data_IF_693245930286
#
_entry.id   IF_693245930286
#
_cell.length_a   1.000
_cell.length_b   1.000
_cell.length_c   1.000
_cell.angle_alpha   90.00
_cell.angle_beta   90.00
_cell.angle_gamma   90.00
#
_symmetry.space_group_name_H-M   'P 1'
#
loop_
_entity.id
_entity.type
_entity.pdbx_description
1 polymer ?
#
# COMPACT_ATOMS: atom_id res chain seq x y z
N UNK A 1 -1.21 21.18 -10.37
CA UNK A 1 -0.11 19.96 -10.67
C UNK A 1 -0.93 18.86 -11.32
N UNK A 2 -1.38 17.85 -11.98
CA UNK A 2 -2.12 17.00 -12.05
C UNK A 2 -2.04 15.68 -11.17
N UNK A 3 -3.11 15.00 -11.09
CA UNK A 3 -3.39 14.06 -10.04
C UNK A 3 -1.85 12.75 -10.05
N UNK A 4 -2.03 12.35 -11.33
CA UNK A 4 -1.03 11.39 -11.41
C UNK A 4 0.28 11.93 -10.88
N UNK A 5 1.06 12.84 -11.06
CA UNK A 5 2.44 13.68 -11.10
C UNK A 5 2.24 13.56 -9.64
N UNK A 6 1.03 13.89 -8.92
CA UNK A 6 1.24 14.08 -7.30
C UNK A 6 1.34 12.53 -6.42
N UNK A 7 0.90 11.64 -7.17
CA UNK A 7 0.70 10.11 -6.62
C UNK A 7 2.23 9.35 -7.02
N UNK A 8 2.99 10.27 -8.40
CA UNK A 8 4.10 9.67 -8.48
C UNK A 8 5.84 10.89 -7.27
N UNK A 9 5.33 11.34 -7.05
CA UNK A 9 6.16 12.15 -6.04
C UNK A 9 5.75 11.50 -4.65
N UNK A 10 4.42 11.30 -4.45
CA UNK A 10 4.56 10.29 -3.40
C UNK A 10 5.10 8.63 -3.24
N UNK A 11 4.88 8.51 -4.24
CA UNK A 11 5.70 7.03 -4.74
C UNK A 11 7.29 7.05 -4.15
N UNK A 12 7.83 8.07 -5.05
CA UNK A 12 9.04 8.46 -5.16
C UNK A 12 9.53 8.53 -3.79
N UNK A 13 9.16 9.60 -2.92
CA UNK A 13 9.21 9.87 -1.42
C UNK A 13 9.18 9.05 -0.75
N UNK A 14 8.15 7.53 -0.96
CA UNK A 14 8.76 6.25 -0.15
C UNK A 14 9.80 5.54 -0.14
N UNK A 15 10.45 5.70 -1.63
CA UNK A 15 11.77 4.76 -1.91
C UNK A 15 12.80 5.04 -0.91
N UNK A 16 12.56 6.01 -0.13
CA UNK A 16 14.13 6.69 0.64
C UNK A 16 13.76 6.14 1.84
N UNK A 17 12.96 5.12 2.28
CA UNK A 17 12.48 3.99 2.90
C UNK A 17 12.75 2.66 2.77
N UNK A 18 13.28 2.36 1.79
CA UNK A 18 13.39 0.79 0.72
C UNK A 18 14.54 0.61 0.81
N UNK A 19 15.47 -0.42 0.89
CA UNK A 19 16.97 -0.60 0.53
C UNK A 19 17.46 -2.36 0.16
N UNK A 20 17.46 -2.60 -0.62
CA UNK A 20 18.18 -4.01 -1.03
C UNK A 20 18.27 -4.99 -0.05
N UNK A 21 17.72 -6.00 -0.74
CA UNK A 21 17.18 -7.62 0.14
C UNK A 21 16.38 -7.26 1.16
N UNK A 22 15.81 -6.02 1.18
CA UNK A 22 14.20 -6.11 1.89
C UNK A 22 13.06 -6.97 1.36
N UNK A 23 12.30 -7.07 2.29
CA UNK A 23 10.91 -7.77 1.85
C UNK A 23 10.29 -6.58 2.13
N UNK A 24 9.56 -6.78 1.68
CA UNK A 24 8.00 -5.47 1.79
C UNK A 24 6.37 -5.83 1.74
N UNK A 25 6.25 -5.54 2.35
CA UNK A 25 4.24 -5.61 2.20
C UNK A 25 4.02 -4.59 1.21
N UNK A 26 3.34 -4.74 -0.32
CA UNK A 26 2.74 -3.93 -0.51
C UNK A 26 1.48 -3.49 -0.87
N UNK A 27 0.87 -2.76 -0.70
CA UNK A 27 -0.40 -2.46 -0.89
C UNK A 27 -1.23 -2.32 -2.60
N UNK A 28 -2.60 -1.42 -2.36
CA UNK A 28 -3.42 -1.54 -3.34
C UNK A 28 -3.68 -0.31 -3.71
N UNK A 29 -4.01 -0.21 -5.20
CA UNK A 29 -4.60 1.13 -5.78
C UNK A 29 -3.59 1.88 -6.59
N UNK A 30 -3.77 2.99 -6.96
CA UNK A 30 -3.04 3.78 -8.20
C UNK A 30 -2.09 4.33 -7.68
N UNK A 31 -1.79 4.78 -6.69
CA UNK A 31 -0.68 5.45 -6.07
C UNK A 31 0.64 4.09 -5.62
N UNK A 32 -0.25 3.28 -5.00
CA UNK A 32 0.97 2.11 -5.20
C UNK A 32 1.00 1.79 -6.29
N UNK A 33 0.52 1.72 -7.41
CA UNK A 33 1.03 1.34 -8.92
C UNK A 33 2.18 2.14 -9.15
N UNK A 34 2.23 3.50 -8.98
CA UNK A 34 3.73 4.88 -9.45
C UNK A 34 4.44 4.29 -8.35
N UNK A 35 4.39 3.57 -7.42
CA UNK A 35 5.13 3.06 -6.59
C UNK A 35 6.01 1.96 -6.81
N UNK A 36 5.23 1.26 -7.14
CA UNK A 36 5.94 -0.06 -7.83
C UNK A 36 6.28 0.24 -9.09
N UNK A 37 6.34 1.18 -9.75
CA UNK A 37 7.15 1.30 -11.26
C UNK A 37 8.11 2.34 -10.65
N UNK A 38 8.03 3.27 -9.43
CA UNK A 38 9.24 4.20 -9.26
C UNK A 38 10.15 3.29 -8.56
N UNK A 39 9.88 1.83 -8.20
CA UNK A 39 10.58 0.78 -7.16
C UNK A 39 11.19 0.16 -8.61
N UNK A 40 10.89 -0.17 -9.63
CA UNK A 40 11.61 -1.28 -10.84
C UNK A 40 12.58 0.09 -11.55
N UNK A 41 11.90 1.13 -11.29
CA UNK A 41 13.04 2.04 -12.12
C UNK A 41 14.52 2.60 -11.43
N UNK A 42 14.21 2.51 -9.81
CA UNK A 42 15.19 2.64 -9.13
C UNK A 42 16.33 1.66 -8.89
N UNK A 43 16.16 0.40 -9.64
CA UNK A 43 17.20 -0.30 -9.36
C UNK A 43 17.38 -1.01 -8.42
N UNK A 44 16.80 -0.69 -7.32
CA UNK A 44 16.53 -1.41 -5.97
C UNK A 44 16.18 -2.62 -6.49
N UNK A 45 16.83 -3.85 -5.35
CA UNK A 45 16.51 -5.32 -5.89
C UNK A 45 15.76 -5.76 -4.09
N UNK A 46 14.55 -5.89 -3.67
CA UNK A 46 13.55 -6.62 -3.28
C UNK A 46 14.46 -8.08 -3.32
N UNK A 47 14.29 -8.57 -1.56
CA UNK A 47 14.24 -10.01 -1.69
C UNK A 47 12.96 -10.96 -2.07
N UNK A 48 12.11 -10.09 -2.03
CA UNK A 48 10.15 -10.20 -1.98
C UNK A 48 9.49 -9.31 -1.60
N UNK A 49 8.49 -9.56 -2.06
CA UNK A 49 7.13 -8.69 -1.54
C UNK A 49 5.81 -9.50 -1.70
N UNK A 50 5.42 -8.90 -0.84
CA UNK A 50 3.62 -10.00 -0.40
C UNK A 50 2.78 -8.90 -0.78
N UNK A 51 1.82 -9.35 -0.84
CA UNK A 51 0.82 -8.76 -2.16
C UNK A 51 -0.53 -8.79 -1.41
N UNK A 52 -1.22 -7.39 -0.78
CA UNK A 52 -2.35 -7.21 -0.65
C UNK A 52 -3.17 -7.65 -1.34
N UNK A 53 -3.44 -7.78 -2.99
CA UNK A 53 -4.88 -8.07 -3.85
C UNK A 53 -4.16 -8.35 -4.99
N UNK A 54 -4.44 -9.00 -6.06
CA UNK A 54 -4.63 -10.00 -7.31
C UNK A 54 -4.05 -8.93 -8.17
N UNK A 55 -4.40 -7.35 -8.12
CA UNK A 55 -4.54 -6.45 -8.70
C UNK A 55 -2.81 -6.11 -8.06
N UNK A 56 -2.44 -6.28 -6.94
CA UNK A 56 -1.05 -5.81 -7.12
C UNK A 56 0.13 -6.99 -7.24
N UNK A 57 -0.46 -8.16 -6.87
CA UNK A 57 0.49 -9.57 -8.08
C UNK A 57 0.79 -9.83 -9.20
N UNK A 58 -0.25 -9.13 -9.93
CA UNK A 58 -0.18 -8.48 -11.56
C UNK A 58 0.99 -7.70 -11.29
N UNK A 59 0.80 -6.68 -10.89
CA UNK A 59 2.20 -5.56 -10.72
C UNK A 59 3.57 -6.44 -10.70
N UNK A 60 3.51 -6.85 -9.18
CA UNK A 60 5.31 -7.66 -8.88
C UNK A 60 5.12 -8.92 -9.86
N UNK A 61 4.09 -9.58 -10.63
CA UNK A 61 4.88 -10.43 -11.83
C UNK A 61 5.01 -10.00 -13.05
N UNK A 62 4.27 -8.72 -13.38
CA UNK A 62 4.75 -8.37 -14.22
C UNK A 62 6.12 -7.25 -14.60
N UNK A 63 6.86 -6.89 -13.43
CA UNK A 63 8.09 -6.57 -12.63
C UNK A 63 8.76 -7.14 -12.84
N UNK A 64 8.88 -8.53 -12.30
CA UNK A 64 9.55 -9.64 -11.97
C UNK A 64 10.25 -9.92 -10.26
N UNK A 65 9.24 -9.34 -9.89
CA UNK A 65 9.32 -9.15 -8.51
C UNK A 65 8.60 -10.28 -7.74
N UNK A 66 9.80 -11.42 -6.79
CA UNK A 66 9.55 -12.29 -6.33
C UNK A 66 7.86 -11.91 -5.20
N UNK A 67 7.19 -12.66 -5.46
CA UNK A 67 5.86 -12.68 -4.64
C UNK A 67 6.04 -13.75 -3.65
N UNK A 68 6.09 -13.37 -1.99
CA UNK A 68 6.18 -14.32 -0.91
C UNK A 68 4.71 -14.17 -0.25
N UNK A 69 4.27 -15.48 0.08
CA UNK A 69 3.75 -15.88 1.10
C UNK A 69 3.46 -15.27 2.64
N UNK A 70 3.02 -14.28 2.83
CA UNK A 70 2.99 -13.86 4.68
C UNK A 70 3.53 -15.18 5.48
N UNK A 71 2.63 -16.12 5.62
CA UNK A 71 3.59 -16.89 6.61
C UNK A 71 4.60 -17.73 6.05
N UNK A 72 5.53 -17.40 5.02
CA UNK A 72 6.62 -17.94 4.72
C UNK A 72 7.82 -16.54 5.05
N UNK A 73 7.09 -15.75 5.74
CA UNK A 73 8.48 -14.47 5.74
C UNK A 73 8.34 -14.26 7.35
N UNK A 74 9.99 -14.52 7.94
CA UNK A 74 9.95 -13.95 9.10
C UNK A 74 10.29 -12.69 9.68
N UNK A 75 10.85 -11.86 8.42
CA UNK A 75 10.67 -10.62 8.97
C UNK A 75 9.87 -9.85 8.13
N UNK A 76 9.04 -8.51 8.00
CA UNK A 76 8.16 -7.72 7.07
C UNK A 76 8.86 -6.50 7.45
N UNK A 77 9.91 -6.03 6.68
CA UNK A 77 10.57 -4.76 6.95
C UNK A 77 9.84 -3.10 7.51
N UNK A 78 8.72 -3.28 5.92
CA UNK A 78 7.76 -2.38 5.28
C UNK A 78 7.04 -2.59 4.99
N UNK A 79 5.88 -2.17 5.33
CA UNK A 79 4.41 -2.13 4.60
C UNK A 79 4.09 -0.65 3.59
N UNK A 80 4.29 -0.79 2.63
CA UNK A 80 3.71 0.91 1.57
C UNK A 80 2.21 0.66 0.78
N UNK A 81 1.81 1.70 1.10
CA UNK A 81 -0.07 1.72 0.73
C UNK A 81 -0.41 3.09 0.87
N UNK A 82 -1.56 3.26 0.16
CA UNK A 82 -2.21 4.36 0.13
C UNK A 82 -3.69 4.39 1.17
N UNK A 83 -4.14 5.17 1.14
CA UNK A 83 -5.18 5.48 2.17
C UNK A 83 -6.62 6.52 0.91
N UNK A 84 -7.56 6.34 1.84
CA UNK A 84 -8.66 6.94 0.78
C UNK A 84 -8.79 8.28 1.80
N UNK A 85 -8.50 8.18 3.11
CA UNK A 85 -8.38 9.76 3.60
C UNK A 85 -7.04 9.43 4.60
N UNK A 86 -6.66 10.65 5.18
CA UNK A 86 -5.90 10.73 6.19
C UNK A 86 -5.55 12.06 6.86
N UNK A 87 -5.07 11.75 8.34
CA UNK A 87 -5.36 12.90 9.29
C UNK A 87 -3.58 13.57 9.61
N UNK A 88 -3.14 14.32 9.82
CA UNK A 88 -1.74 14.89 10.33
C UNK A 88 -1.86 13.85 11.67
N UNK A 89 -2.29 13.73 12.59
CA UNK A 89 -2.25 13.04 13.41
C UNK A 89 -2.54 11.06 13.02
N UNK A 90 -2.35 10.63 11.94
CA UNK A 90 -1.88 9.77 11.09
C UNK A 90 -2.86 8.30 11.46
N UNK A 91 -4.59 9.31 11.57
CA UNK A 91 -5.17 8.15 11.71
C UNK A 91 -6.05 8.31 10.16
N UNK A 92 -6.17 6.98 9.49
CA UNK A 92 -7.14 6.52 8.31
C UNK A 92 -8.44 6.40 8.19
N UNK A 93 -8.88 6.49 6.78
CA UNK A 93 -9.65 5.82 6.51
C UNK A 93 -9.04 4.91 5.06
N UNK A 94 -9.65 3.70 5.40
CA UNK A 94 -9.15 2.77 4.24
C UNK A 94 -10.12 1.92 3.74
N UNK A 95 -9.71 0.98 2.50
CA UNK A 95 -11.02 0.02 2.24
C UNK A 95 -11.84 0.69 1.22
N UNK A 96 -11.70 1.64 0.23
CA UNK A 96 -12.63 1.99 -0.63
C UNK A 96 -12.43 1.01 -2.03
N UNK A 97 -11.05 0.32 -2.14
CA UNK A 97 -10.74 -0.61 -3.11
C UNK A 97 -10.97 -2.28 -2.67
N UNK A 98 -11.94 -2.26 -1.55
CA UNK A 98 -11.41 -3.82 -0.97
C UNK A 98 -10.84 -4.87 -0.99
N UNK A 99 -10.12 -4.32 -0.35
CA UNK A 99 -8.34 -4.89 -0.13
C UNK A 99 -7.89 -5.01 1.50
N UNK A 100 -9.11 -4.13 2.43
CA UNK A 100 -8.45 -4.03 3.27
C UNK A 100 -8.53 -4.99 4.33
N UNK A 101 -8.74 -6.15 4.14
CA UNK A 101 -8.92 -6.69 5.19
C UNK A 101 -7.28 -7.94 5.09
N UNK A 102 -6.92 -7.91 3.70
CA UNK A 102 -5.68 -8.39 3.23
C UNK A 102 -4.41 -7.06 3.66
N UNK A 103 -4.86 -6.07 3.59
CA UNK A 103 -3.79 -4.87 3.57
C UNK A 103 -3.70 -4.89 5.66
N UNK A 104 -4.97 -5.07 6.01
CA UNK A 104 -4.78 -4.88 7.46
C UNK A 104 -3.94 -5.70 7.82
N UNK A 105 -4.08 -7.18 7.68
CA UNK A 105 -3.10 -8.80 8.11
C UNK A 105 -1.69 -8.14 7.51
N UNK A 106 -0.99 -7.43 6.64
CA UNK A 106 0.16 -7.45 6.35
C UNK A 106 0.62 -5.96 6.97
N UNK A 107 -0.17 -5.16 6.77
CA UNK A 107 0.37 -4.18 7.56
C UNK A 107 0.73 -4.31 9.25
N UNK A 108 -0.24 -4.98 10.05
CA UNK A 108 0.09 -5.76 11.50
C UNK A 108 1.38 -6.42 11.32
N UNK A 109 1.86 -7.18 10.65
CA UNK A 109 2.68 -8.19 10.33
C UNK A 109 4.47 -7.27 10.13
N UNK A 110 4.10 -6.34 9.86
CA UNK A 110 5.12 -5.05 9.18
C UNK A 110 5.98 -4.60 10.61
N UNK A 111 6.98 -4.07 10.53
CA UNK A 111 7.52 -3.60 11.85
C UNK A 111 7.55 -2.05 11.48
N UNK A 112 7.01 -1.37 10.08
CA UNK A 112 6.84 -0.01 9.94
C UNK A 112 5.76 0.01 9.08
N UNK A 113 5.12 1.25 8.62
CA UNK A 113 3.95 1.22 7.75
C UNK A 113 4.36 2.79 6.79
N UNK A 114 4.37 3.29 5.82
CA UNK A 114 4.49 4.40 5.26
C UNK A 114 3.06 4.52 4.17
N UNK A 115 2.32 4.74 4.70
CA UNK A 115 1.24 5.53 3.59
C UNK A 115 1.84 6.67 3.16
N UNK A 116 1.03 6.76 1.67
CA UNK A 116 1.63 7.44 -0.03
C UNK A 116 0.43 7.81 0.24
N UNK A 117 0.03 9.31 -0.12
CA UNK A 117 -1.14 9.93 -0.16
C UNK A 117 -0.48 10.86 -0.97
N UNK A 118 -1.57 11.68 -1.66
CA UNK A 118 -1.22 12.68 -3.03
C UNK A 118 -2.56 13.83 -1.38
N UNK A 119 -2.11 15.27 -1.62
CA UNK A 119 -2.86 16.08 -0.94
C UNK A 119 -4.48 16.16 -1.21
N UNK A 120 -4.56 15.29 -2.10
CA UNK A 120 -6.20 15.95 -2.30
C UNK A 120 -6.73 14.20 -0.69
N UNK A 121 -6.38 13.30 -0.57
CA UNK A 121 -6.28 12.91 0.81
C UNK A 121 -6.50 13.20 1.98
N UNK A 122 -5.48 14.43 2.14
CA UNK A 122 -5.46 15.26 3.48
C UNK A 122 -6.39 15.18 4.56
N UNK A 123 -6.89 15.47 5.06
CA UNK A 123 -8.05 16.43 5.91
C UNK A 123 -7.59 16.29 7.04
N UNK A 124 -8.43 17.27 7.85
CA UNK A 124 -8.58 17.45 9.05
C UNK A 124 -9.16 16.24 10.38
N UNK A 125 -10.41 16.22 9.86
CA UNK A 125 -11.24 15.43 10.14
C UNK A 125 -11.67 13.99 9.29
N UNK A 126 -11.91 12.77 9.60
CA UNK A 126 -12.22 12.08 8.81
C UNK A 126 -13.25 12.35 8.84
N UNK A 127 -13.88 11.76 7.18
CA UNK A 127 -15.57 11.26 7.38
C UNK A 127 -15.97 11.74 5.83
N UNK A 128 -15.01 12.93 5.09
CA UNK A 128 -15.62 13.11 3.82
C UNK A 128 -15.92 11.92 2.97
N UNK A 129 -14.78 10.81 2.80
CA UNK A 129 -14.92 9.53 2.05
C UNK A 129 -15.43 8.81 3.18
N UNK A 130 -16.52 8.00 2.67
CA UNK A 130 -17.35 6.81 3.37
C UNK A 130 -17.03 5.85 3.51
N UNK A 131 -16.95 5.66 5.13
CA UNK A 131 -16.16 4.65 5.70
C UNK A 131 -16.36 3.14 5.10
N UNK A 132 -15.56 3.01 4.33
CA UNK A 132 -15.94 1.00 3.80
C UNK A 132 -16.21 0.54 5.01
N UNK A 133 -17.16 -0.58 4.73
CA UNK A 133 -17.38 -1.71 6.09
C UNK A 133 -17.53 -2.66 5.37
N UNK A 134 -16.78 -3.66 5.19
CA UNK A 134 -16.22 -5.05 5.08
C UNK A 134 -17.93 -6.27 5.71
N UNK A 135 -18.80 -6.33 5.05
CA UNK A 135 -20.05 -7.45 5.56
C UNK A 135 -19.99 -8.88 4.95
N UNK A 136 -20.10 -9.80 5.77
CA UNK A 136 -20.19 -11.05 5.31
C UNK A 136 -21.75 -11.10 5.30
N UNK A 137 -22.13 -11.91 3.91
CA UNK A 137 -23.12 -11.40 3.39
C UNK A 137 -24.35 -12.22 3.99
N UNK A 138 -24.47 -12.95 4.72
CA UNK A 138 -25.14 -13.62 5.57
C UNK A 138 -25.41 -12.37 7.06
N UNK A 139 -24.57 -11.90 7.39
CA UNK A 139 -25.01 -10.84 8.61
C UNK A 139 -25.41 -9.72 8.08
N UNK A 140 -25.66 -9.44 6.88
CA UNK A 140 -26.00 -7.90 6.23
C UNK A 140 -27.64 -7.41 6.76
N UNK A 141 -28.39 -7.80 7.85
CA UNK A 141 -29.19 -7.66 8.01
C UNK A 141 -28.90 -6.63 9.88
#
# INVERSE_FOLDING_TARGET
MPAREKKRRAAQAALGHVKDGMVLGIGTGSTVAEFVKALLDSGIRLAGAVSSSNATSALLRAGHIPELDLNAVDELALYVDGADEATFQGALIKGGGAALTREKVIAGAAARFVCIIDDGKLVEILGRFPLPVEVVPMARA
#
